data_IF_717855652823
#
_entry.id   IF_717855652823
#
_cell.length_a   1.000
_cell.length_b   1.000
_cell.length_c   1.000
_cell.angle_alpha   90.00
_cell.angle_beta   90.00
_cell.angle_gamma   90.00
#
_symmetry.space_group_name_H-M   'P 1'
#
loop_
_entity.id
_entity.type
_entity.pdbx_description
1 polymer ?
#
# COMPACT_ATOMS: atom_id res chain seq x y z
N UNK A 1 -17.86 65.32 -33.72
CA UNK A 1 -19.48 65.35 -33.99
C UNK A 1 -19.39 63.81 -34.62
N UNK A 2 -20.12 63.42 -33.46
CA UNK A 2 -21.40 62.85 -33.01
C UNK A 2 -21.50 61.78 -34.53
N UNK A 3 -22.24 60.76 -33.71
CA UNK A 3 -22.82 60.07 -33.01
C UNK A 3 -22.38 58.45 -32.76
N UNK A 4 -22.07 57.59 -31.62
CA UNK A 4 -23.50 57.19 -30.63
C UNK A 4 -24.85 56.47 -31.15
N UNK A 5 -24.80 54.64 -30.67
CA UNK A 5 -25.62 54.24 -30.14
C UNK A 5 -25.06 53.10 -30.26
N UNK A 6 -25.27 52.21 -29.58
CA UNK A 6 -25.98 51.39 -28.53
C UNK A 6 -26.82 50.47 -29.35
N UNK A 7 -26.23 48.99 -29.13
CA UNK A 7 -27.33 47.80 -28.40
C UNK A 7 -26.80 47.18 -27.51
N UNK A 8 -27.56 47.11 -26.39
CA UNK A 8 -27.54 46.58 -25.01
C UNK A 8 -28.64 44.65 -25.28
N UNK A 9 -27.75 44.33 -24.57
CA UNK A 9 -28.67 43.00 -24.10
C UNK A 9 -28.42 42.66 -22.63
N UNK A 10 -28.95 43.20 -21.64
CA UNK A 10 -29.65 42.56 -20.07
C UNK A 10 -30.61 41.56 -20.74
N UNK A 11 -30.15 40.47 -19.72
CA UNK A 11 -31.25 40.50 -18.94
C UNK A 11 -30.53 39.38 -17.43
N UNK A 12 -30.56 40.37 -16.39
CA UNK A 12 -30.51 39.30 -14.84
C UNK A 12 -32.00 38.85 -14.75
N UNK A 13 -31.65 37.72 -13.88
CA UNK A 13 -32.64 37.24 -12.49
C UNK A 13 -32.91 35.64 -12.51
N UNK A 14 -32.78 35.28 -11.73
CA UNK A 14 -32.59 35.50 -10.03
C UNK A 14 -33.00 34.08 -9.24
N UNK A 15 -32.46 33.99 -8.40
CA UNK A 15 -33.62 32.93 -7.06
C UNK A 15 -33.47 31.23 -6.95
N UNK A 16 -32.63 30.84 -5.92
CA UNK A 16 -32.63 30.61 -4.63
C UNK A 16 -33.72 29.41 -4.33
N UNK A 17 -33.46 28.39 -4.02
CA UNK A 17 -33.78 27.98 -2.35
C UNK A 17 -33.19 26.16 -1.91
N UNK A 18 -32.60 26.77 -0.56
CA UNK A 18 -32.46 25.12 -0.32
C UNK A 18 -33.79 24.54 0.34
N UNK A 19 -33.52 23.29 -0.10
CA UNK A 19 -34.50 22.27 1.06
C UNK A 19 -34.07 21.02 1.46
N UNK A 20 -33.50 21.36 2.75
CA UNK A 20 -33.16 19.97 3.70
C UNK A 20 -34.15 19.01 3.30
N UNK A 21 -33.61 17.85 3.33
CA UNK A 21 -34.51 16.71 3.77
C UNK A 21 -33.62 15.67 4.71
N UNK A 22 -34.03 16.08 5.77
CA UNK A 22 -33.49 14.47 6.49
C UNK A 22 -34.93 13.36 6.24
N UNK A 23 -33.89 12.52 6.05
CA UNK A 23 -34.64 11.13 6.03
C UNK A 23 -33.70 10.43 7.34
N UNK A 24 -34.49 10.41 7.95
CA UNK A 24 -33.86 9.34 9.64
C UNK A 24 -34.20 8.12 8.68
N UNK A 25 -32.62 7.11 8.95
CA UNK A 25 -33.15 5.45 8.93
C UNK A 25 -32.68 5.36 10.60
N UNK A 26 -33.27 4.77 11.29
CA UNK A 26 -33.19 4.16 12.71
C UNK A 26 -32.64 2.67 11.82
N UNK A 27 -31.51 2.56 11.71
CA UNK A 27 -30.93 0.75 11.73
C UNK A 27 -30.45 0.48 13.47
N UNK A 28 -31.07 0.58 14.16
CA UNK A 28 -30.65 -0.52 15.35
C UNK A 28 -30.34 -1.99 14.60
N UNK A 29 -28.57 -1.96 14.98
CA UNK A 29 -28.22 -3.41 14.78
C UNK A 29 -27.15 -3.31 16.12
N UNK A 30 -27.59 -3.97 16.88
CA UNK A 30 -27.24 -4.60 18.35
C UNK A 30 -26.89 -5.67 17.57
N UNK A 31 -25.55 -5.49 16.98
CA UNK A 31 -24.65 -6.90 17.28
C UNK A 31 -23.65 -6.88 18.16
N UNK A 32 -23.53 -7.36 19.39
CA UNK A 32 -23.02 -7.60 20.31
C UNK A 32 -23.04 -9.38 19.77
N UNK A 33 -21.96 -9.43 18.92
CA UNK A 33 -21.23 -10.86 18.77
C UNK A 33 -19.53 -10.66 19.78
N UNK A 34 -19.90 -10.75 20.77
CA UNK A 34 -18.49 -11.13 21.64
C UNK A 34 -18.30 -12.35 21.35
N UNK A 35 -17.73 -12.94 20.61
CA UNK A 35 -17.29 -14.25 20.13
C UNK A 35 -15.90 -14.02 20.91
N UNK A 36 -15.60 -14.22 21.95
CA UNK A 36 -13.94 -14.79 22.49
C UNK A 36 -14.17 -16.07 22.30
N UNK A 37 -13.64 -16.41 20.76
CA UNK A 37 -13.31 -17.62 20.71
C UNK A 37 -11.74 -17.67 20.87
N UNK A 38 -11.15 -17.90 22.15
CA UNK A 38 -9.76 -18.39 22.54
C UNK A 38 -10.05 -19.54 21.35
N UNK A 39 -9.69 -19.25 20.27
CA UNK A 39 -8.67 -19.70 19.65
C UNK A 39 -7.38 -19.60 19.48
N UNK A 40 -7.13 -20.37 20.32
CA UNK A 40 -5.55 -20.66 20.02
C UNK A 40 -5.43 -21.77 18.46
N UNK A 41 -5.51 -20.90 17.71
CA UNK A 41 -4.91 -21.16 16.57
C UNK A 41 -3.22 -21.02 16.49
N UNK A 42 -2.94 -22.06 16.35
CA UNK A 42 -1.41 -22.02 16.51
C UNK A 42 -1.15 -21.29 15.20
N UNK A 43 -1.00 -20.26 15.67
CA UNK A 43 -1.04 -19.13 14.59
C UNK A 43 0.80 -18.85 14.11
N UNK A 44 1.21 -19.19 13.44
CA UNK A 44 2.68 -19.14 13.50
C UNK A 44 3.35 -17.23 13.24
N UNK A 45 3.79 -17.15 14.20
CA UNK A 45 3.94 -15.66 14.19
C UNK A 45 5.64 -15.56 13.57
N UNK A 46 5.73 -15.07 12.83
CA UNK A 46 7.26 -14.46 12.55
C UNK A 46 7.83 -12.57 12.94
N UNK A 47 8.34 -13.27 14.26
CA UNK A 47 8.51 -12.07 14.53
C UNK A 47 9.60 -11.38 13.99
N UNK A 48 10.02 -9.99 14.47
CA UNK A 48 10.44 -9.06 13.98
C UNK A 48 11.18 -9.17 12.35
N UNK A 49 10.01 -9.14 11.60
CA UNK A 49 9.99 -9.20 10.51
C UNK A 49 9.73 -7.57 9.90
N UNK A 50 10.36 -6.60 8.83
CA UNK A 50 10.10 -5.17 8.50
C UNK A 50 8.96 -5.11 7.01
N UNK A 51 7.98 -4.67 7.84
CA UNK A 51 6.99 -4.48 6.53
C UNK A 51 7.42 -3.24 5.49
N UNK A 52 8.07 -3.64 4.50
CA UNK A 52 8.16 -3.00 3.09
C UNK A 52 6.92 -2.41 2.30
N UNK A 53 6.07 -1.31 3.41
CA UNK A 53 4.86 -0.86 1.90
C UNK A 53 5.63 -0.49 0.78
N UNK A 54 4.51 -1.24 -0.14
CA UNK A 54 4.96 -0.65 -1.68
C UNK A 54 4.75 1.17 -1.97
N UNK A 55 5.99 1.48 -2.54
CA UNK A 55 5.63 3.03 -3.57
C UNK A 55 6.29 2.44 -4.08
N UNK A 56 5.17 2.91 -5.04
CA UNK A 56 5.15 2.82 -6.79
C UNK A 56 6.32 3.83 -7.48
N UNK A 57 6.64 5.00 -6.55
CA UNK A 57 8.04 5.64 -6.86
C UNK A 57 9.14 5.39 -6.63
N UNK A 58 9.42 4.85 -4.78
CA UNK A 58 10.46 4.58 -4.77
C UNK A 58 11.07 3.10 -4.86
N UNK A 59 12.47 3.19 -4.61
CA UNK A 59 12.95 1.65 -4.74
C UNK A 59 12.97 1.17 -3.08
N UNK A 60 12.52 -0.28 -2.78
CA UNK A 60 12.37 -0.57 -1.97
C UNK A 60 13.62 -0.82 -0.99
N UNK A 61 14.74 -0.91 -1.67
CA UNK A 61 16.11 -1.18 -1.07
C UNK A 61 16.57 0.42 -0.68
N UNK A 62 16.73 1.20 -1.72
CA UNK A 62 17.59 2.03 -1.16
C UNK A 62 16.77 3.40 -1.39
N UNK A 63 15.41 3.20 -1.17
CA UNK A 63 14.34 4.26 -1.03
C UNK A 63 14.62 5.71 -2.51
N UNK A 64 15.31 5.81 -2.75
CA UNK A 64 15.86 6.62 -4.15
C UNK A 64 14.47 6.59 -5.08
N UNK A 65 13.80 7.80 -5.53
CA UNK A 65 12.94 7.78 -6.04
C UNK A 65 13.56 7.81 -7.72
N UNK A 66 13.55 6.65 -8.62
CA UNK A 66 14.00 6.66 -9.88
C UNK A 66 13.14 5.92 -11.07
N UNK A 67 12.68 6.88 -11.45
CA UNK A 67 11.79 7.18 -12.24
C UNK A 67 11.89 6.31 -13.50
N UNK A 68 12.86 5.78 -14.42
CA UNK A 68 13.34 5.27 -15.62
C UNK A 68 14.01 4.21 -15.29
N UNK A 69 14.37 3.33 -14.32
CA UNK A 69 14.88 1.96 -14.35
C UNK A 69 14.63 1.30 -13.07
N UNK A 70 13.46 1.56 -12.95
CA UNK A 70 12.54 0.94 -11.70
C UNK A 70 12.00 -0.13 -12.11
N UNK A 71 12.05 -1.19 -11.71
CA UNK A 71 11.31 -2.79 -12.50
C UNK A 71 10.47 -3.12 -10.80
N UNK A 72 9.26 -4.19 -11.57
CA UNK A 72 8.81 -4.71 -10.22
C UNK A 72 9.86 -5.92 -10.13
N UNK A 73 10.18 -5.96 -7.85
CA UNK A 73 10.86 -6.63 -7.79
C UNK A 73 10.66 -7.91 -7.89
N UNK A 74 11.52 -8.97 -8.83
CA UNK A 74 10.90 -10.52 -8.95
C UNK A 74 10.85 -10.83 -7.92
N UNK A 75 10.07 -12.51 -8.22
CA UNK A 75 9.66 -13.40 -6.97
C UNK A 75 11.21 -14.06 -6.12
N UNK A 76 12.32 -14.67 -6.95
CA UNK A 76 13.54 -14.64 -6.23
C UNK A 76 14.42 -13.71 -5.27
N UNK A 77 14.57 -12.10 -5.68
CA UNK A 77 14.44 -10.79 -5.11
C UNK A 77 13.77 -10.95 -3.65
N UNK A 78 12.18 -10.50 -4.02
CA UNK A 78 11.46 -10.83 -2.65
C UNK A 78 11.66 -11.80 -1.46
N UNK A 79 12.03 -13.01 -2.03
CA UNK A 79 12.55 -13.91 -1.28
C UNK A 79 13.83 -14.18 -0.47
N UNK A 80 14.99 -13.77 -1.42
CA UNK A 80 16.11 -12.92 -0.89
C UNK A 80 16.26 -12.16 0.23
N UNK A 81 15.02 -10.98 0.00
CA UNK A 81 15.12 -9.67 0.94
C UNK A 81 14.34 -10.52 2.40
N UNK A 82 13.45 -11.16 2.28
CA UNK A 82 12.82 -11.88 3.22
C UNK A 82 13.83 -12.46 4.35
N UNK A 83 14.57 -13.09 3.49
CA UNK A 83 15.07 -13.86 4.47
C UNK A 83 16.86 -13.60 4.88
N UNK A 84 17.39 -12.61 3.78
CA UNK A 84 18.70 -12.32 3.93
C UNK A 84 18.55 -10.50 5.18
N UNK A 85 17.33 -9.81 4.85
CA UNK A 85 16.71 -8.57 5.64
C UNK A 85 15.74 -8.91 6.85
N UNK A 86 14.70 -10.18 7.12
CA UNK A 86 13.58 -10.02 7.22
C UNK A 86 13.19 -8.83 6.89
N UNK A 87 12.54 -9.02 5.41
CA UNK A 87 11.52 -7.80 5.35
C UNK A 87 10.65 -8.17 4.30
N UNK A 88 9.68 -8.05 4.65
CA UNK A 88 8.46 -8.69 3.48
C UNK A 88 8.24 -7.43 2.60
N UNK A 89 7.87 -7.93 1.77
CA UNK A 89 7.91 -6.90 0.41
C UNK A 89 6.91 -7.88 -0.27
N UNK A 90 5.51 -7.19 -0.48
CA UNK A 90 4.44 -7.54 -1.26
C UNK A 90 4.64 -7.70 -3.23
N UNK A 91 3.49 -8.47 -3.53
CA UNK A 91 4.01 -8.56 -4.43
C UNK A 91 3.62 -6.75 -5.45
N UNK A 92 4.21 -6.32 -6.79
CA UNK A 92 4.26 -5.06 -7.36
C UNK A 92 5.29 -3.96 -6.56
N UNK A 93 5.72 -4.47 -5.29
CA UNK A 93 7.13 -3.24 -5.28
C UNK A 93 8.01 -3.36 -5.95
N UNK A 94 8.72 -2.02 -6.20
CA UNK A 94 9.28 -1.72 -7.37
C UNK A 94 11.35 -1.49 -6.76
N UNK A 95 11.95 -2.22 -7.28
CA UNK A 95 13.54 -2.15 -6.95
C UNK A 95 14.22 -1.60 -8.03
N UNK A 96 15.28 -1.04 -7.95
CA UNK A 96 16.40 -0.58 -8.71
C UNK A 96 16.87 -1.88 -9.36
N UNK A 97 17.28 -1.78 -10.85
CA UNK A 97 18.26 -2.54 -11.33
C UNK A 97 19.52 -2.99 -10.46
N UNK A 98 20.05 -1.50 -10.04
CA UNK A 98 21.37 -2.19 -9.38
C UNK A 98 21.22 -2.84 -7.87
N UNK A 99 19.86 -2.78 -7.64
CA UNK A 99 20.48 -3.90 -6.45
C UNK A 99 20.22 -5.06 -6.64
N UNK A 100 19.76 -5.84 -7.86
CA UNK A 100 19.56 -6.93 -8.59
C UNK A 100 20.90 -7.53 -9.69
N UNK A 101 20.78 -8.65 -9.30
CA UNK A 101 21.54 -9.21 -9.99
C UNK A 101 20.95 -10.88 -10.88
N UNK A 102 20.76 -10.65 -11.82
CA UNK A 102 20.22 -12.09 -12.05
C UNK A 102 19.12 -12.38 -11.63
N UNK A 103 17.89 -11.34 -11.59
CA UNK A 103 16.86 -11.29 -10.86
C UNK A 103 16.84 -11.47 -9.34
N UNK A 104 18.09 -11.72 -8.75
CA UNK A 104 17.98 -11.90 -7.40
C UNK A 104 18.54 -11.07 -6.85
N UNK A 105 18.54 -10.51 -5.15
CA UNK A 105 18.86 -9.68 -4.47
C UNK A 105 20.99 -9.49 -4.12
N UNK A 106 21.26 -8.66 -4.27
CA UNK A 106 22.63 -8.51 -4.05
C UNK A 106 23.25 -9.01 -2.52
N UNK A 107 23.84 -9.57 -2.00
CA UNK A 107 23.63 -10.11 -0.83
C UNK A 107 24.51 -8.85 0.04
N UNK A 108 25.10 -8.08 -0.67
CA UNK A 108 25.86 -7.04 0.44
C UNK A 108 25.14 -5.62 0.37
N UNK A 109 24.04 -5.78 -0.51
CA UNK A 109 23.43 -4.73 -0.56
C UNK A 109 22.42 -3.88 0.95
N UNK A 110 23.14 -2.47 1.00
CA UNK A 110 22.77 -2.14 2.58
C UNK A 110 21.24 -1.44 1.95
N UNK A 111 20.76 -2.10 2.93
CA UNK A 111 19.11 -1.25 2.87
C UNK A 111 18.72 -0.39 3.44
N UNK A 112 18.54 0.57 2.94
CA UNK A 112 17.94 1.87 4.01
C UNK A 112 17.01 2.20 4.51
N UNK A 113 16.92 1.67 5.88
CA UNK A 113 16.21 1.51 7.14
C UNK A 113 15.05 2.69 7.48
N UNK A 114 15.62 3.90 7.35
CA UNK A 114 14.83 5.28 7.62
C UNK A 114 14.00 5.65 7.93
N UNK A 115 12.69 4.78 6.98
CA UNK A 115 11.26 4.68 7.00
C UNK A 115 10.47 3.73 6.87
N UNK A 116 11.27 2.80 7.57
CA UNK A 116 10.56 1.45 7.59
C UNK A 116 9.38 1.71 8.69
N UNK A 117 8.17 1.00 8.61
CA UNK A 117 7.65 1.06 10.04
C UNK A 117 7.65 0.16 11.17
N UNK A 118 7.34 0.38 12.18
CA UNK A 118 7.74 -0.83 13.25
C UNK A 118 7.64 -2.27 12.87
N UNK A 119 8.54 -2.86 13.37
CA UNK A 119 8.43 -3.95 13.60
C UNK A 119 7.68 -4.50 13.33
N UNK A 120 6.40 -5.60 12.67
CA UNK A 120 5.31 -6.09 12.51
C UNK A 120 5.59 -6.97 13.87
N UNK A 121 5.07 -6.86 14.94
CA UNK A 121 5.24 -7.78 16.25
C UNK A 121 4.00 -9.29 16.05
N UNK A 122 3.21 -8.78 14.38
CA UNK A 122 2.15 -9.89 14.38
C UNK A 122 1.64 -9.15 12.92
N UNK A 123 2.02 -10.61 12.23
CA UNK A 123 1.34 -10.25 10.39
C UNK A 123 -0.29 -10.86 10.35
N UNK A 124 -1.06 -10.23 9.75
CA UNK A 124 -2.25 -10.21 9.48
C UNK A 124 -1.82 -12.27 8.63
N UNK A 125 -2.98 -12.59 8.87
CA UNK A 125 -3.31 -14.55 8.45
C UNK A 125 -2.59 -14.14 6.96
N UNK A 126 -3.64 -13.32 6.40
CA UNK A 126 -3.52 -12.95 4.76
C UNK A 126 -2.33 -13.15 4.04
N UNK A 127 -1.45 -11.83 4.96
CA UNK A 127 -0.07 -11.59 4.63
C UNK A 127 0.85 -13.12 4.73
N UNK A 128 0.94 -13.91 6.14
CA UNK A 128 0.90 -14.96 6.55
C UNK A 128 0.91 -16.04 5.46
N UNK A 129 -0.38 -16.10 4.79
CA UNK A 129 -0.65 -17.01 3.66
C UNK A 129 0.32 -16.81 2.47
N UNK A 130 0.12 -15.37 2.27
CA UNK A 130 1.04 -15.20 0.85
C UNK A 130 2.85 -15.26 1.25
N UNK A 131 3.38 -15.15 2.02
CA UNK A 131 4.65 -15.86 2.39
C UNK A 131 4.93 -16.79 2.65
N UNK A 132 4.12 -17.74 3.31
CA UNK A 132 4.19 -19.41 3.37
C UNK A 132 3.59 -19.96 1.66
N UNK A 133 2.69 -19.17 0.62
CA UNK A 133 2.71 -19.33 -0.60
C UNK A 133 4.37 -19.61 -1.02
N UNK A 134 4.89 -18.35 -1.02
CA UNK A 134 5.96 -17.92 -1.50
C UNK A 134 7.58 -18.70 -0.83
N UNK A 135 7.18 -19.02 0.43
CA UNK A 135 8.42 -19.86 0.80
C UNK A 135 7.90 -21.74 0.32
N UNK A 136 7.20 -21.85 0.34
CA UNK A 136 6.65 -23.55 -0.57
C UNK A 136 7.16 -23.37 -1.59
N UNK A 137 7.08 -22.19 -2.50
CA UNK A 137 7.92 -22.31 -4.08
C UNK A 137 8.98 -22.21 -3.93
N UNK A 138 10.03 -22.25 -2.54
CA UNK A 138 11.41 -22.22 -2.48
C UNK A 138 11.81 -23.67 -2.58
N UNK A 139 10.61 -24.98 -2.53
CA UNK A 139 11.18 -26.13 -1.78
C UNK A 139 10.82 -27.31 -3.67
N UNK A 140 10.17 -26.12 -4.33
CA UNK A 140 10.00 -27.41 -5.72
C UNK A 140 10.66 -26.93 -6.92
#
# INVERSE_FOLDING_TARGET
MDTSVHEDQDQDQDQNQNQNQNQDQDQDQDQDQNQNQDQDQDQLTIENIFFSGSSHKKCVVCRDEVNTTMITMPKPARLDLLVLKRMYAPHGVRCCRKHLWNNRLLPDVKINTDNHQTPMAKLEPTVLLNLFNDLLGLLQ
#
